data_IF_940457396842
#
_entry.id   IF_940457396842
#
_cell.length_a   1.000
_cell.length_b   1.000
_cell.length_c   1.000
_cell.angle_alpha   90.00
_cell.angle_beta   90.00
_cell.angle_gamma   90.00
#
_symmetry.space_group_name_H-M   'P 1'
#
loop_
_entity.id
_entity.type
_entity.pdbx_description
1 polymer ?
#
# COMPACT_ATOMS: atom_id res chain seq x y z
N UNK A 1 17.11 15.97 -6.24
CA UNK A 1 17.79 16.74 -5.35
C UNK A 1 17.81 18.35 -5.53
N UNK A 2 17.58 19.20 -6.61
CA UNK A 2 17.76 20.38 -6.68
C UNK A 2 17.07 21.02 -6.16
N UNK A 3 17.00 21.07 -4.86
CA UNK A 3 15.98 22.16 -4.25
C UNK A 3 17.23 23.17 -3.44
N UNK A 4 16.97 24.95 -4.10
CA UNK A 4 17.97 25.35 -4.49
C UNK A 4 18.21 25.69 -2.43
N UNK A 5 19.42 25.74 -1.91
CA UNK A 5 19.86 25.81 -0.56
C UNK A 5 19.29 24.60 0.21
N UNK A 6 19.06 23.59 0.08
CA UNK A 6 18.58 22.69 1.08
C UNK A 6 19.23 21.11 0.22
N UNK A 7 20.77 21.29 0.05
CA UNK A 7 21.03 20.54 -0.46
C UNK A 7 22.07 19.52 0.92
N UNK A 8 22.03 20.08 1.72
CA UNK A 8 22.41 19.17 2.80
C UNK A 8 21.51 18.89 3.32
N UNK A 9 19.80 18.84 2.89
CA UNK A 9 18.76 18.71 3.83
C UNK A 9 17.58 17.75 3.29
N UNK A 10 18.36 17.24 1.79
CA UNK A 10 17.68 16.46 1.00
C UNK A 10 18.10 14.90 1.36
N UNK A 11 17.21 14.18 1.72
CA UNK A 11 17.54 12.75 1.39
C UNK A 11 16.77 11.62 0.72
N UNK A 12 17.31 11.50 -0.52
CA UNK A 12 16.16 10.38 -1.32
C UNK A 12 16.25 9.15 -0.68
N UNK A 13 15.46 8.22 -0.29
CA UNK A 13 15.21 6.85 -0.38
C UNK A 13 14.59 6.48 -1.59
N UNK A 14 15.18 5.51 -2.07
CA UNK A 14 14.12 4.41 -3.06
C UNK A 14 13.98 3.36 -3.31
N UNK A 15 13.66 2.47 -4.03
CA UNK A 15 13.49 0.99 -3.92
C UNK A 15 13.41 0.60 -5.56
N UNK A 16 13.81 -0.57 -5.99
CA UNK A 16 13.59 -1.54 -6.71
C UNK A 16 11.57 -2.42 -6.58
N UNK A 17 11.46 -2.18 -5.45
CA UNK A 17 10.20 -2.78 -4.95
C UNK A 17 9.32 -2.31 -5.79
N UNK A 18 8.86 -0.95 -5.86
CA UNK A 18 7.51 -0.77 -6.42
C UNK A 18 7.73 -0.40 -7.89
N UNK A 19 9.02 0.46 -8.29
CA UNK A 19 9.02 0.79 -9.49
C UNK A 19 9.19 -0.56 -10.48
N UNK A 20 9.81 -1.58 -10.43
CA UNK A 20 10.08 -2.72 -11.18
C UNK A 20 9.07 -4.29 -10.91
N UNK A 21 8.03 -3.69 -9.77
CA UNK A 21 7.76 -5.16 -9.34
C UNK A 21 8.50 -5.81 -8.80
N UNK A 22 9.69 -5.78 -8.47
CA UNK A 22 10.72 -6.31 -7.85
C UNK A 22 10.83 -6.51 -6.20
N UNK A 23 9.63 -6.22 -5.53
CA UNK A 23 9.67 -6.64 -3.79
C UNK A 23 10.53 -7.47 -3.54
N UNK A 24 10.79 -8.83 -3.97
CA UNK A 24 11.15 -10.12 -3.74
C UNK A 24 12.68 -10.29 -3.89
N UNK A 25 13.02 -8.74 -4.57
CA UNK A 25 14.69 -8.56 -4.64
C UNK A 25 15.44 -8.05 -3.78
N UNK A 26 14.38 -7.19 -2.41
CA UNK A 26 15.23 -6.61 -1.36
C UNK A 26 16.05 -5.50 -1.76
N UNK A 27 16.45 -4.83 -2.35
CA UNK A 27 16.90 -3.34 -2.84
C UNK A 27 16.74 -2.58 -2.98
N UNK A 28 17.17 -1.73 -2.04
CA UNK A 28 17.03 -0.19 -2.53
C UNK A 28 18.13 0.55 -1.83
N UNK A 29 18.26 2.13 -1.53
CA UNK A 29 19.35 3.04 -1.77
C UNK A 29 18.57 4.15 -1.36
N UNK A 30 20.01 4.72 -0.01
CA UNK A 30 19.63 5.76 0.63
C UNK A 30 20.61 6.58 -0.16
N UNK A 31 20.33 8.18 -1.07
CA UNK A 31 21.28 9.13 -1.51
C UNK A 31 21.20 10.38 -0.78
N UNK A 32 22.03 11.38 -0.62
CA UNK A 32 22.30 12.53 0.04
C UNK A 32 23.93 13.17 -0.12
N UNK A 33 23.67 14.04 -0.41
CA UNK A 33 24.69 15.17 -0.23
C UNK A 33 25.20 15.34 1.41
N UNK A 34 24.63 15.25 1.78
CA UNK A 34 25.05 14.93 3.61
C UNK A 34 26.15 13.96 3.82
N UNK A 35 27.30 14.56 3.91
CA UNK A 35 28.19 13.63 4.44
C UNK A 35 28.30 12.72 5.77
N UNK A 36 27.41 13.57 6.95
CA UNK A 36 27.21 13.23 8.30
C UNK A 36 26.37 12.16 7.37
N UNK A 37 25.30 12.10 7.24
CA UNK A 37 24.04 11.35 7.22
C UNK A 37 24.59 10.15 6.53
N UNK A 38 25.30 10.46 5.30
CA UNK A 38 25.89 9.06 4.36
C UNK A 38 26.83 8.08 5.52
N UNK A 39 27.52 9.03 6.52
CA UNK A 39 28.50 8.06 6.88
C UNK A 39 27.90 7.65 7.92
N UNK A 40 26.74 8.10 8.55
CA UNK A 40 26.01 7.19 9.71
C UNK A 40 25.28 6.07 8.60
N UNK A 41 24.54 6.46 7.80
CA UNK A 41 24.08 5.25 7.01
C UNK A 41 25.11 4.31 6.60
N UNK A 42 26.17 4.42 6.09
CA UNK A 42 26.80 2.97 6.12
C UNK A 42 27.40 2.72 7.37
N UNK A 43 27.72 3.08 8.19
CA UNK A 43 27.93 2.21 9.86
C UNK A 43 26.68 1.05 9.89
N UNK A 44 25.20 1.60 9.34
CA UNK A 44 23.69 0.97 10.00
C UNK A 44 24.16 -0.25 8.55
N UNK A 45 24.27 0.31 7.81
CA UNK A 45 24.29 -0.89 6.12
C UNK A 45 25.45 -1.55 6.38
N UNK A 46 26.56 -1.54 7.26
CA UNK A 46 27.49 -2.57 7.57
C UNK A 46 27.27 -3.66 8.35
N UNK A 47 26.47 -3.09 9.45
CA UNK A 47 26.18 -3.85 10.58
C UNK A 47 24.78 -4.75 9.69
N UNK A 48 24.05 -4.08 8.91
CA UNK A 48 22.88 -5.29 7.97
C UNK A 48 23.63 -6.06 7.27
N UNK A 49 24.75 -5.99 6.65
CA UNK A 49 24.88 -6.44 5.37
C UNK A 49 24.19 -6.16 4.03
N UNK A 50 25.34 -6.39 2.81
CA UNK A 50 24.22 -6.19 1.75
C UNK A 50 23.49 -6.62 1.51
N UNK A 51 22.82 -6.26 0.36
CA UNK A 51 21.12 -6.92 -0.22
C UNK A 51 21.97 -8.28 -1.10
N UNK A 52 20.76 -9.22 -0.83
CA UNK A 52 21.29 -10.44 -1.99
C UNK A 52 21.88 -10.27 -3.22
N UNK A 53 22.67 -10.77 -3.58
CA UNK A 53 23.70 -11.39 -4.94
C UNK A 53 22.44 -11.32 -6.30
N UNK A 54 21.77 -12.03 -6.24
CA UNK A 54 20.38 -11.79 -7.05
C UNK A 54 20.00 -10.74 -7.30
N UNK A 55 19.32 -10.49 -6.31
CA UNK A 55 18.67 -9.57 -6.11
C UNK A 55 19.03 -7.88 -6.55
N UNK A 56 20.65 -7.87 -6.47
CA UNK A 56 21.34 -6.65 -7.07
C UNK A 56 21.80 -7.14 -8.51
N UNK A 57 21.83 -8.48 -9.02
CA UNK A 57 22.05 -8.51 -10.67
C UNK A 57 20.40 -8.06 -10.69
N UNK A 58 19.72 -8.51 -10.28
CA UNK A 58 18.02 -8.19 -10.78
C UNK A 58 18.04 -6.57 -10.74
N UNK A 59 18.61 -6.24 -10.11
CA UNK A 59 17.97 -4.62 -10.04
C UNK A 59 19.07 -3.86 -11.24
N UNK A 60 19.74 -4.61 -11.51
CA UNK A 60 21.07 -3.86 -12.23
C UNK A 60 19.75 -4.13 -13.99
N UNK A 61 19.84 -5.28 -14.43
CA UNK A 61 18.87 -5.36 -15.53
C UNK A 61 17.81 -4.86 -15.23
N UNK A 62 17.25 -4.19 -14.37
CA UNK A 62 15.90 -4.00 -13.88
C UNK A 62 15.61 -2.19 -14.92
N UNK A 63 17.57 -1.61 -14.86
CA UNK A 63 17.76 -0.26 -15.32
C UNK A 63 17.08 -0.12 -16.79
N UNK A 64 17.56 -1.40 -17.59
CA UNK A 64 16.99 -1.72 -19.18
C UNK A 64 15.78 -1.40 -19.61
N UNK A 65 14.78 -1.65 -18.56
CA UNK A 65 13.61 -2.10 -18.61
C UNK A 65 12.87 -0.80 -19.65
N UNK A 66 12.42 -1.10 -20.38
CA UNK A 66 11.91 0.45 -21.66
C UNK A 66 10.32 0.82 -20.85
N UNK A 67 10.74 1.86 -21.38
CA UNK A 67 9.09 3.13 -21.16
C UNK A 67 7.75 2.27 -20.87
N UNK A 68 7.86 1.73 -22.07
CA UNK A 68 6.49 0.54 -22.79
C UNK A 68 6.02 -0.16 -21.98
N UNK A 69 6.68 -0.66 -20.47
CA UNK A 69 6.69 -1.64 -19.37
C UNK A 69 6.09 -0.52 -18.44
N UNK A 70 6.45 0.60 -18.66
CA UNK A 70 6.18 1.77 -17.29
C UNK A 70 4.22 1.45 -17.81
N UNK A 71 4.46 2.56 -18.61
CA UNK A 71 2.96 2.92 -19.39
C UNK A 71 1.68 1.97 -19.07
N UNK A 72 2.26 0.26 -19.24
CA UNK A 72 1.26 -0.83 -19.65
C UNK A 72 1.07 -1.22 -17.78
N UNK A 73 1.86 -0.91 -16.84
CA UNK A 73 2.04 -1.10 -15.51
C UNK A 73 0.72 -0.24 -15.28
N UNK A 74 1.02 0.81 -15.33
CA UNK A 74 0.47 2.49 -14.91
C UNK A 74 -1.28 2.25 -15.61
N UNK A 75 -1.06 1.82 -16.45
CA UNK A 75 -2.30 1.66 -17.27
C UNK A 75 -3.30 0.57 -16.47
N UNK A 76 -2.96 -0.46 -16.16
CA UNK A 76 -3.39 -1.73 -15.54
C UNK A 76 -3.77 -1.00 -13.85
N UNK A 77 -2.89 -0.80 -13.26
CA UNK A 77 -3.24 -0.17 -11.70
C UNK A 77 -4.09 1.26 -11.83
N UNK A 78 -4.03 1.85 -12.55
CA UNK A 78 -5.54 3.08 -12.97
C UNK A 78 -6.62 1.97 -13.30
N UNK A 79 -6.68 0.95 -13.91
CA UNK A 79 -7.81 0.06 -14.18
C UNK A 79 -8.34 -0.52 -12.89
N UNK A 80 -7.48 -0.75 -12.42
CA UNK A 80 -7.83 -1.71 -11.08
C UNK A 80 -8.10 -0.45 -10.09
N UNK A 81 -7.64 0.48 -9.76
CA UNK A 81 -7.89 1.78 -8.66
C UNK A 81 -8.89 2.28 -9.04
N UNK A 82 -9.60 2.41 -10.41
CA UNK A 82 -10.77 2.88 -10.86
C UNK A 82 -12.14 1.69 -10.35
N UNK A 83 -11.70 0.84 -11.01
CA UNK A 83 -13.09 -0.46 -10.25
C UNK A 83 -13.20 -0.58 -8.41
N UNK A 84 -11.82 -0.36 -8.00
CA UNK A 84 -11.90 -0.39 -6.70
C UNK A 84 -12.59 0.35 -5.74
N UNK A 85 -12.17 1.64 -6.35
CA UNK A 85 -13.02 3.19 -5.78
C UNK A 85 -14.20 3.40 -5.66
N UNK A 86 -14.72 3.35 -7.26
CA UNK A 86 -16.27 2.58 -7.57
C UNK A 86 -16.95 1.81 -7.09
N UNK A 87 -15.92 0.38 -6.74
CA UNK A 87 -16.74 -0.67 -5.86
C UNK A 87 -16.99 -0.24 -4.56
N UNK A 88 -15.90 0.20 -3.86
CA UNK A 88 -16.45 0.87 -2.32
C UNK A 88 -16.81 1.86 -2.49
N UNK A 89 -17.41 2.92 -3.36
CA UNK A 89 -18.46 3.78 -2.99
C UNK A 89 -19.54 4.03 -3.13
N UNK A 90 -19.92 2.63 -3.86
CA UNK A 90 -20.79 2.18 -4.25
C UNK A 90 -21.79 1.52 -2.94
N UNK A 91 -20.89 1.18 -1.71
CA UNK A 91 -21.27 0.51 -0.10
C UNK A 91 -21.81 1.72 0.19
N UNK A 92 -23.17 1.02 1.23
CA UNK A 92 -23.68 2.23 1.83
C UNK A 92 -22.44 2.60 3.14
N UNK A 93 -22.46 3.87 3.22
CA UNK A 93 -21.96 4.69 4.13
C UNK A 93 -20.25 4.21 4.22
N UNK A 94 -19.87 4.00 2.98
CA UNK A 94 -18.44 3.34 3.39
C UNK A 94 -17.86 4.96 2.04
N UNK A 95 -16.90 5.42 2.34
CA UNK A 95 -16.15 6.78 1.45
C UNK A 95 -14.96 6.41 1.43
N UNK A 96 -14.12 6.51 -0.08
CA UNK A 96 -13.15 6.83 -0.35
C UNK A 96 -12.15 7.96 -1.17
N UNK A 97 -11.38 8.59 -0.96
CA UNK A 97 -11.16 9.91 -2.04
C UNK A 97 -10.71 8.58 -3.15
N UNK A 98 -10.68 9.14 -4.58
CA UNK A 98 -9.91 9.08 -5.40
C UNK A 98 -8.47 8.91 -5.25
N UNK A 99 -7.42 7.91 -4.95
CA UNK A 99 -5.52 8.09 -4.95
C UNK A 99 -4.82 8.69 -6.10
N UNK A 100 -4.34 9.67 -5.78
CA UNK A 100 -3.88 10.01 -7.58
C UNK A 100 -2.12 9.10 -7.51
N UNK A 101 -2.03 8.23 -7.00
CA UNK A 101 -1.08 7.47 -6.94
C UNK A 101 -0.83 6.05 -5.48
N UNK A 102 0.42 5.08 -5.90
CA UNK A 102 0.36 3.94 -5.00
C UNK A 102 -0.64 3.36 -5.61
N UNK A 103 -1.05 1.70 -4.94
CA UNK A 103 -1.43 1.12 -5.31
C UNK A 103 -2.61 0.70 -4.28
N UNK A 104 -2.98 1.32 -3.63
CA UNK A 104 -3.98 1.40 -1.92
C UNK A 104 -4.66 3.02 -1.68
N UNK A 105 -5.78 2.85 -1.16
CA UNK A 105 -6.75 3.64 -0.42
C UNK A 105 -6.55 3.36 0.71
N UNK A 106 -7.47 4.54 1.50
CA UNK A 106 -7.74 4.96 2.84
C UNK A 106 -9.14 4.81 2.59
N UNK A 107 -10.39 3.87 3.18
CA UNK A 107 -11.21 4.09 3.11
C UNK A 107 -11.93 3.89 4.25
N UNK A 108 -12.81 4.98 4.73
CA UNK A 108 -13.95 5.20 5.82
C UNK A 108 -15.19 4.26 5.63
N UNK A 109 -15.12 3.57 6.66
CA UNK A 109 -16.40 2.33 6.99
C UNK A 109 -17.16 2.95 8.14
N UNK A 110 -18.54 1.89 7.66
CA UNK A 110 -19.44 2.53 8.78
C UNK A 110 -19.47 1.34 10.06
N UNK A 111 -18.68 1.54 10.64
CA UNK A 111 -17.86 0.50 11.73
C UNK A 111 -17.27 1.34 12.75
N UNK A 112 -17.47 0.80 14.04
CA UNK A 112 -17.27 1.23 15.78
C UNK A 112 -15.83 1.92 15.85
N UNK A 113 -15.07 0.22 14.69
CA UNK A 113 -13.57 0.48 15.03
C UNK A 113 -13.17 -0.95 13.78
N UNK A 114 -12.43 -0.59 12.96
CA UNK A 114 -11.90 -1.43 11.92
C UNK A 114 -11.07 -2.54 12.64
N UNK A 115 -10.63 -2.48 13.73
CA UNK A 115 -9.72 -3.40 14.58
C UNK A 115 -10.68 -4.54 14.80
N UNK A 116 -11.80 -4.37 15.18
CA UNK A 116 -12.66 -5.46 16.00
C UNK A 116 -13.25 -5.65 13.94
N UNK A 117 -13.76 -5.04 13.41
CA UNK A 117 -14.40 -5.66 12.37
C UNK A 117 -13.35 -5.96 11.44
N UNK A 118 -11.69 -5.97 11.23
CA UNK A 118 -11.10 -7.13 10.64
C UNK A 118 -10.87 -8.14 11.06
N UNK A 119 -10.69 -8.18 12.80
CA UNK A 119 -10.69 -9.66 13.44
C UNK A 119 -12.06 -10.35 13.07
N UNK A 120 -12.86 -9.46 13.38
CA UNK A 120 -14.56 -10.51 13.13
C UNK A 120 -14.28 -11.06 11.71
N UNK A 121 -14.06 -10.56 10.45
CA UNK A 121 -14.09 -10.80 9.38
C UNK A 121 -13.31 -12.10 8.77
N UNK A 122 -11.94 -12.15 9.61
CA UNK A 122 -11.32 -13.04 9.79
C UNK A 122 -11.39 -14.38 11.14
N UNK A 123 -11.69 -14.08 12.17
CA UNK A 123 -12.86 -15.47 13.05
C UNK A 123 -13.57 -15.51 12.39
N UNK A 124 -15.00 -15.05 11.99
CA UNK A 124 -15.96 -15.18 12.21
C UNK A 124 -16.99 -15.38 11.02
N UNK A 125 -16.34 -14.01 10.07
CA UNK A 125 -17.51 -14.35 8.64
C UNK A 125 -17.02 -14.61 7.48
N UNK A 126 -17.60 -15.73 6.51
CA UNK A 126 -16.79 -16.61 5.59
C UNK A 126 -18.28 -16.19 4.84
N UNK A 127 -17.99 -16.00 3.35
CA UNK A 127 -18.86 -16.34 1.77
C UNK A 127 -18.15 -17.70 1.33
N UNK A 128 -18.76 -18.89 1.19
CA UNK A 128 -18.18 -19.94 0.28
C UNK A 128 -16.95 -19.90 0.91
N UNK A 129 -16.83 -20.29 1.90
CA UNK A 129 -15.64 -20.80 3.08
C UNK A 129 -14.16 -19.56 2.23
N UNK A 130 -14.95 -18.27 2.04
CA UNK A 130 -13.88 -16.96 1.89
C UNK A 130 -14.23 -15.83 2.57
N UNK A 131 -12.95 -15.20 2.43
CA UNK A 131 -13.23 -14.09 3.99
C UNK A 131 -12.50 -12.79 2.75
N UNK A 132 -11.98 -11.88 2.93
CA UNK A 132 -11.52 -10.33 3.03
C UNK A 132 -10.80 -9.88 3.79
N UNK A 133 -9.81 -9.59 3.71
CA UNK A 133 -8.59 -8.89 4.90
C UNK A 133 -8.27 -7.39 4.39
N UNK A 134 -8.68 -6.67 5.26
CA UNK A 134 -8.45 -4.75 5.52
C UNK A 134 -7.80 -5.07 6.57
N UNK A 135 -6.76 -3.84 6.06
CA UNK A 135 -5.91 -3.50 7.62
C UNK A 135 -6.23 -2.26 8.09
N UNK A 136 -6.75 -2.15 9.72
CA UNK A 136 -6.94 -0.78 10.13
C UNK A 136 -6.33 -0.04 10.04
N UNK A 137 -6.41 1.23 9.82
CA UNK A 137 -5.43 2.13 9.51
C UNK A 137 -5.38 3.05 11.02
N UNK A 138 -6.22 3.05 12.52
CA UNK A 138 -6.08 4.32 13.50
C UNK A 138 -4.44 3.78 13.53
N UNK A 139 -3.59 3.20 13.41
CA UNK A 139 -2.00 3.21 13.67
C UNK A 139 -1.19 4.33 13.18
N UNK A 140 -1.75 4.87 11.68
CA UNK A 140 -1.19 5.23 10.62
C UNK A 140 -1.21 7.04 10.80
N UNK A 141 -1.90 7.40 12.32
CA UNK A 141 -2.01 8.61 12.45
C UNK A 141 -2.04 8.55 13.69
N UNK A 142 -1.06 10.28 13.91
CA UNK A 142 -0.73 10.46 14.74
C UNK A 142 -1.61 11.00 15.96
N UNK A 143 -2.62 11.78 15.90
CA UNK A 143 -3.93 12.44 16.59
C UNK A 143 -4.52 10.79 16.95
N UNK A 144 -4.39 11.14 18.53
CA UNK A 144 -5.17 9.88 19.31
C UNK A 144 -6.34 9.83 19.25
N UNK A 145 -7.55 8.82 18.73
CA UNK A 145 -8.47 8.55 18.28
C UNK A 145 -8.99 8.50 16.56
N UNK A 146 -8.01 9.23 15.74
CA UNK A 146 -8.51 9.44 14.54
C UNK A 146 -8.13 7.81 13.68
N UNK A 147 -9.01 7.83 12.96
CA UNK A 147 -8.87 7.03 11.84
C UNK A 147 -9.77 5.70 12.23
N UNK A 148 -10.21 5.21 13.66
CA UNK A 148 -10.66 3.99 14.34
C UNK A 148 -11.51 3.38 13.13
N UNK A 149 -12.39 4.22 12.75
CA UNK A 149 -13.31 3.55 11.49
C UNK A 149 -12.65 3.54 10.23
N UNK A 150 -11.42 3.64 9.75
CA UNK A 150 -10.42 3.77 8.74
C UNK A 150 -9.52 2.66 8.28
N UNK A 151 -9.86 2.25 7.15
CA UNK A 151 -9.22 0.43 6.56
C UNK A 151 -8.15 1.28 5.24
N UNK A 152 -7.21 0.42 5.35
CA UNK A 152 -6.34 0.64 4.06
C UNK A 152 -6.49 -0.46 3.18
N UNK A 153 -6.83 -0.31 2.32
CA UNK A 153 -7.42 -1.03 1.07
C UNK A 153 -6.01 -1.30 0.06
N UNK A 154 -5.54 -2.51 -0.56
CA UNK A 154 -4.71 -2.34 -1.65
C UNK A 154 -5.45 -2.68 -3.07
N UNK A 155 -5.48 -2.53 -3.95
CA UNK A 155 -5.94 -2.72 -5.46
C UNK A 155 -4.87 -3.38 -6.55
N UNK A 156 -4.31 -4.34 -5.43
CA UNK A 156 -2.97 -5.30 -6.27
C UNK A 156 -3.42 -6.85 -7.12
N UNK A 157 -5.14 -7.01 -6.79
CA UNK A 157 -5.41 -8.14 -7.65
C UNK A 157 -5.85 -7.95 -8.78
N UNK A 158 -6.05 -9.16 -9.39
CA UNK A 158 -6.76 -9.20 -10.66
C UNK A 158 -8.38 -8.52 -10.53
N UNK A 159 -9.11 -7.72 -11.23
CA UNK A 159 -10.31 -7.27 -11.15
C UNK A 159 -11.10 -8.24 -10.70
N UNK A 160 -11.29 -9.42 -11.50
CA UNK A 160 -12.17 -10.72 -11.06
C UNK A 160 -12.21 -10.71 -9.70
N UNK A 161 -11.03 -10.80 -8.79
CA UNK A 161 -10.54 -10.86 -7.58
C UNK A 161 -10.90 -10.56 -6.74
N UNK A 162 -11.31 -9.06 -7.20
CA UNK A 162 -11.21 -7.78 -6.77
C UNK A 162 -12.76 -7.94 -6.44
N UNK A 163 -13.52 -8.00 -7.38
CA UNK A 163 -14.95 -8.29 -7.33
C UNK A 163 -15.44 -9.16 -6.15
N UNK A 164 -15.14 -10.21 -6.30
CA UNK A 164 -15.31 -11.37 -4.88
C UNK A 164 -14.89 -10.73 -3.72
N UNK A 165 -14.00 -10.18 -3.60
CA UNK A 165 -13.33 -9.37 -2.21
C UNK A 165 -14.14 -8.19 -2.27
N UNK A 166 -14.24 -7.43 -3.00
CA UNK A 166 -15.50 -5.97 -2.89
C UNK A 166 -17.19 -6.84 -2.00
N UNK A 167 -17.38 -7.62 -2.94
CA UNK A 167 -19.02 -8.32 -2.47
C UNK A 167 -18.79 -8.96 -0.51
N UNK A 168 -17.68 -9.74 -0.83
CA UNK A 168 -17.25 -10.44 0.64
C UNK A 168 -17.42 -9.06 1.51
N UNK A 169 -16.94 -7.67 1.21
CA UNK A 169 -16.55 -6.79 2.35
C UNK A 169 -17.92 -6.14 1.93
N UNK A 170 -18.86 -5.95 1.16
CA UNK A 170 -19.91 -5.73 1.92
C UNK A 170 -21.03 -6.32 2.29
N UNK A 171 -20.79 -7.74 2.28
CA UNK A 171 -21.98 -8.57 2.46
C UNK A 171 -21.59 -8.49 4.24
N UNK A 172 -20.12 -8.41 4.79
CA UNK A 172 -19.25 -8.52 5.54
C UNK A 172 -19.74 -7.02 6.55
N UNK A 173 -19.69 -5.86 6.16
CA UNK A 173 -20.43 -4.94 6.66
C UNK A 173 -21.56 -4.78 6.98
N UNK A 174 -22.57 -5.18 6.09
CA UNK A 174 -23.89 -5.40 6.40
C UNK A 174 -24.53 -6.22 7.87
N UNK A 175 -23.59 -7.10 7.82
CA UNK A 175 -23.98 -8.59 8.86
C UNK A 175 -22.85 -8.06 10.09
N UNK A 176 -21.78 -6.95 10.14
CA UNK A 176 -21.08 -7.08 11.35
C UNK A 176 -21.72 -6.29 12.12
N UNK A 177 -21.65 -6.63 13.95
CA UNK A 177 -22.51 -6.49 14.93
C UNK A 177 -22.04 -5.12 15.37
N UNK A 178 -21.24 -4.46 15.02
CA UNK A 178 -20.60 -3.09 15.04
C UNK A 178 -20.61 -1.85 14.24
N UNK A 179 -22.12 -2.03 12.97
CA UNK A 179 -21.92 -1.62 12.01
C UNK A 179 -22.83 -0.56 12.65
N UNK A 180 -22.35 1.27 12.13
CA UNK A 180 -22.70 2.40 12.93
C UNK A 180 -24.26 3.12 11.87
N UNK A 181 -24.26 2.46 10.89
CA UNK A 181 -25.60 2.94 10.18
C UNK A 181 -26.76 2.27 9.77
#
# INVERSE_FOLDING_TARGET
MNIPNLDQNVILIDSVSKRYNLCGARVGCIISHNKEVMAAAMKFAQARLCPPVLGQMASIGALDTPDEYFEEVKAEYIKRRDFMIEGLNKMEGVFTPLPMGAFYTIAELPVDDTENFARWMLETFRIDNETTMVTPAASFYKTPGMGKNHARIAYVLEVDEMKKALHILEEGLKAYPGRTI
#
